data_IF_953519498762
#
_entry.id   IF_953519498762
#
_cell.length_a   1.000
_cell.length_b   1.000
_cell.length_c   1.000
_cell.angle_alpha   90.00
_cell.angle_beta   90.00
_cell.angle_gamma   90.00
#
_symmetry.space_group_name_H-M   'P 1'
#
loop_
_entity.id
_entity.type
_entity.pdbx_description
1 polymer ?
#
# COMPACT_ATOMS: atom_id res chain seq x y z
N UNK A 1 -5.15 -30.41 10.36
CA UNK A 1 -6.92 -29.99 10.18
C UNK A 1 -7.37 -30.88 8.93
N UNK A 2 -8.71 -31.87 9.36
CA UNK A 2 -8.93 -32.49 8.34
C UNK A 2 -10.30 -31.58 7.66
N UNK A 3 -10.29 -32.35 6.44
CA UNK A 3 -11.62 -31.17 5.63
C UNK A 3 -12.85 -31.44 6.41
N UNK A 4 -13.12 -32.88 7.43
CA UNK A 4 -14.28 -32.92 8.23
C UNK A 4 -14.30 -31.77 9.47
N UNK A 5 -13.44 -31.45 10.13
CA UNK A 5 -13.09 -30.52 10.78
C UNK A 5 -12.88 -29.11 10.53
N UNK A 6 -12.62 -28.68 9.37
CA UNK A 6 -12.43 -27.59 8.59
C UNK A 6 -14.43 -27.21 8.60
N UNK A 7 -14.94 -28.26 8.07
CA UNK A 7 -16.26 -28.32 8.08
C UNK A 7 -17.42 -27.75 9.11
N UNK A 8 -16.87 -28.78 10.49
CA UNK A 8 -17.42 -27.79 11.26
C UNK A 8 -17.32 -26.84 12.16
N UNK A 9 -15.99 -26.55 11.60
CA UNK A 9 -15.30 -24.98 12.28
C UNK A 9 -16.56 -24.08 11.46
N UNK A 10 -16.43 -24.13 10.34
CA UNK A 10 -17.51 -23.19 9.49
C UNK A 10 -18.74 -23.14 9.95
N UNK A 11 -19.53 -24.60 10.08
CA UNK A 11 -20.57 -24.54 10.38
C UNK A 11 -20.71 -24.06 12.01
N UNK A 12 -20.41 -23.91 12.71
CA UNK A 12 -20.08 -23.67 14.23
C UNK A 12 -20.83 -22.08 14.12
N UNK A 13 -21.93 -21.74 14.79
CA UNK A 13 -22.55 -20.39 14.72
C UNK A 13 -21.46 -19.62 15.51
N UNK A 14 -20.32 -20.03 16.84
CA UNK A 14 -19.65 -19.37 17.27
C UNK A 14 -18.76 -18.62 16.87
N UNK A 15 -18.17 -18.90 15.72
CA UNK A 15 -17.67 -18.83 14.75
C UNK A 15 -18.22 -17.33 14.22
N UNK A 16 -19.20 -17.37 14.03
CA UNK A 16 -19.78 -16.12 12.90
C UNK A 16 -20.20 -14.95 14.21
N UNK A 17 -20.07 -15.22 15.08
CA UNK A 17 -20.90 -14.16 16.34
C UNK A 17 -19.67 -13.96 17.48
N UNK A 18 -20.02 -12.50 18.25
CA UNK A 18 -18.91 -12.19 19.29
C UNK A 18 -18.05 -11.20 18.28
N UNK A 19 -17.29 -10.71 19.76
CA UNK A 19 -16.04 -10.13 19.26
C UNK A 19 -15.04 -10.99 18.47
N UNK A 20 -14.55 -12.38 18.79
CA UNK A 20 -14.06 -13.17 17.60
C UNK A 20 -14.03 -14.08 16.35
N UNK A 21 -15.57 -13.35 16.08
CA UNK A 21 -15.99 -13.84 14.79
C UNK A 21 -15.26 -13.46 13.90
N UNK A 22 -15.73 -14.67 12.61
CA UNK A 22 -15.35 -13.79 11.44
C UNK A 22 -15.88 -12.59 10.69
N UNK A 23 -16.53 -12.23 10.40
CA UNK A 23 -16.85 -10.92 10.43
C UNK A 23 -16.21 -9.55 11.40
N UNK A 24 -16.01 -10.16 12.40
CA UNK A 24 -15.27 -8.70 13.34
C UNK A 24 -13.61 -9.06 12.99
N UNK A 25 -13.06 -10.34 12.93
CA UNK A 25 -12.08 -10.50 12.15
C UNK A 25 -11.77 -9.89 10.65
N UNK A 26 -12.35 -10.11 9.85
CA UNK A 26 -12.21 -9.20 8.41
C UNK A 26 -12.70 -7.91 8.42
N UNK A 27 -13.61 -7.28 9.61
CA UNK A 27 -13.11 -5.91 9.68
C UNK A 27 -12.08 -5.14 10.15
N UNK A 28 -11.41 -5.81 11.04
CA UNK A 28 -10.00 -5.19 11.13
C UNK A 28 -8.84 -5.05 9.99
N UNK A 29 -8.98 -6.77 9.62
CA UNK A 29 -8.23 -6.77 8.39
C UNK A 29 -8.35 -5.71 7.49
N UNK A 30 -9.67 -5.75 7.10
CA UNK A 30 -9.91 -4.63 5.92
C UNK A 30 -9.53 -3.53 6.63
N UNK A 31 -10.05 -2.77 7.64
CA UNK A 31 -9.66 -1.56 8.37
C UNK A 31 -8.09 -0.93 8.00
N UNK A 32 -7.42 -1.97 9.33
CA UNK A 32 -5.62 -1.91 8.97
C UNK A 32 -5.27 -1.66 7.93
N UNK A 33 -5.92 -2.44 6.49
CA UNK A 33 -4.91 -2.80 5.33
C UNK A 33 -5.40 -1.40 4.62
N UNK A 34 -6.95 -0.54 4.78
CA UNK A 34 -7.20 0.40 3.85
C UNK A 34 -6.71 1.54 4.38
N UNK A 35 -6.95 1.10 5.83
CA UNK A 35 -5.49 2.66 6.34
C UNK A 35 -4.59 2.60 6.34
N UNK A 36 -3.49 1.54 6.11
CA UNK A 36 -2.10 1.73 5.78
C UNK A 36 -1.48 1.76 4.67
N UNK A 37 -2.77 1.36 3.65
CA UNK A 37 -2.73 2.36 2.23
C UNK A 37 -2.95 3.54 1.77
N UNK A 38 -4.12 3.78 2.43
CA UNK A 38 -4.60 5.54 2.35
C UNK A 38 -3.31 6.21 2.89
N UNK A 39 -3.26 6.24 4.14
CA UNK A 39 -1.49 6.89 4.52
C UNK A 39 -0.50 6.59 3.60
N UNK A 40 0.01 5.87 2.83
CA UNK A 40 0.97 5.01 2.12
C UNK A 40 0.64 5.77 0.62
N UNK A 41 -0.75 5.92 0.09
CA UNK A 41 -0.98 6.81 -0.81
C UNK A 41 -1.19 8.69 -0.90
N UNK A 42 -1.60 9.13 0.50
CA UNK A 42 -1.09 10.10 0.77
C UNK A 42 0.15 10.69 0.91
N UNK A 43 1.22 9.91 1.03
CA UNK A 43 2.37 10.08 0.80
C UNK A 43 2.72 9.78 -0.47
N UNK A 44 3.30 8.61 -1.00
CA UNK A 44 3.91 8.07 -2.01
C UNK A 44 3.35 8.72 -3.55
N UNK A 45 2.04 8.89 -3.31
CA UNK A 45 1.23 9.44 -4.63
C UNK A 45 1.62 10.92 -5.25
N UNK A 46 2.09 11.90 -4.27
CA UNK A 46 2.55 13.03 -4.13
C UNK A 46 3.89 13.31 -4.78
N UNK A 47 4.39 12.08 -3.91
CA UNK A 47 5.78 12.28 -3.98
C UNK A 47 6.74 11.61 -5.45
N UNK A 48 5.67 10.33 -5.56
CA UNK A 48 6.01 9.98 -7.09
C UNK A 48 5.90 11.01 -8.43
N UNK A 49 4.63 11.58 -8.39
CA UNK A 49 3.84 12.36 -9.11
C UNK A 49 5.06 13.70 -9.45
N UNK A 50 5.53 14.27 -8.14
CA UNK A 50 6.23 15.31 -8.37
C UNK A 50 7.71 14.84 -9.06
N UNK A 51 8.29 13.69 -8.29
CA UNK A 51 9.71 13.20 -9.04
C UNK A 51 9.48 13.24 -10.58
N UNK A 52 8.56 12.48 -11.11
CA UNK A 52 8.02 12.08 -12.05
C UNK A 52 7.82 13.20 -13.19
N UNK A 53 6.92 14.18 -13.18
CA UNK A 53 7.00 15.43 -13.66
C UNK A 53 7.97 16.06 -13.67
N UNK A 54 9.11 16.52 -12.74
CA UNK A 54 10.14 16.93 -13.27
C UNK A 54 11.59 16.61 -14.02
N UNK A 55 10.96 14.79 -13.97
CA UNK A 55 12.22 14.20 -14.47
C UNK A 55 13.72 13.70 -14.20
N UNK A 56 13.77 14.06 -12.45
CA UNK A 56 14.72 14.24 -11.96
C UNK A 56 14.38 13.24 -10.51
N UNK A 57 16.09 13.03 -9.92
CA UNK A 57 15.69 11.52 -8.84
C UNK A 57 15.03 10.77 -9.45
N UNK A 58 15.14 10.22 -10.81
CA UNK A 58 14.77 8.81 -10.80
C UNK A 58 15.81 7.62 -10.10
N UNK A 59 17.13 8.08 -9.40
CA UNK A 59 17.64 7.42 -8.78
C UNK A 59 17.65 6.98 -7.29
N UNK A 60 16.75 8.40 -6.79
CA UNK A 60 16.00 8.00 -5.36
C UNK A 60 14.63 6.91 -5.51
N UNK A 61 13.60 7.36 -6.86
CA UNK A 61 12.86 6.32 -6.83
C UNK A 61 13.01 4.96 -7.21
N UNK A 62 14.02 4.77 -7.41
CA UNK A 62 14.81 3.66 -7.74
C UNK A 62 15.23 3.09 -6.42
N UNK A 63 15.83 3.33 -6.01
CA UNK A 63 16.65 2.88 -4.68
C UNK A 63 15.70 3.13 -3.29
N UNK A 64 14.58 4.30 -3.54
CA UNK A 64 13.02 3.42 -2.82
C UNK A 64 12.67 2.08 -3.02
N UNK A 65 12.31 1.66 -3.63
CA UNK A 65 11.83 0.88 -4.34
C UNK A 65 12.86 -0.42 -3.94
N UNK A 66 14.54 -0.22 -4.40
CA UNK A 66 15.49 -1.46 -4.14
C UNK A 66 15.26 -1.51 -2.63
N UNK A 67 15.22 -0.68 -1.64
CA UNK A 67 15.61 -0.71 -0.44
C UNK A 67 14.32 -1.22 0.31
N UNK A 68 13.03 -0.74 -0.33
CA UNK A 68 11.40 -1.34 0.50
C UNK A 68 11.07 -2.78 -0.37
N UNK A 69 12.05 -3.28 -1.46
CA UNK A 69 11.73 -4.80 -1.90
C UNK A 69 12.94 -5.52 -1.18
N UNK A 70 14.25 -5.01 -0.56
CA UNK A 70 15.31 -5.61 0.10
C UNK A 70 14.89 -5.85 1.57
N UNK A 71 14.30 -4.80 2.25
CA UNK A 71 13.77 -5.26 3.50
C UNK A 71 12.90 -6.33 3.73
N UNK A 72 13.03 -7.66 4.20
CA UNK A 72 11.85 -8.19 4.85
C UNK A 72 10.59 -7.68 5.43
N UNK A 73 9.70 -8.17 4.75
CA UNK A 73 8.51 -7.44 5.50
C UNK A 73 8.06 -7.94 7.12
N UNK A 74 8.60 -9.11 7.61
CA UNK A 74 8.06 -9.77 8.92
C UNK A 74 9.11 -8.92 9.46
N UNK A 75 10.34 -8.62 9.01
CA UNK A 75 11.21 -8.01 9.57
C UNK A 75 11.07 -6.67 10.16
N UNK A 76 10.21 -5.18 9.20
CA UNK A 76 9.79 -3.85 9.28
C UNK A 76 8.63 -3.87 10.34
N UNK A 77 8.13 -5.18 10.28
CA UNK A 77 7.37 -5.48 11.54
C UNK A 77 8.11 -5.50 12.95
N UNK A 78 8.59 -6.41 13.00
CA UNK A 78 9.37 -6.59 14.20
C UNK A 78 10.20 -5.79 14.67
N UNK A 79 11.35 -4.62 13.94
CA UNK A 79 11.33 -3.60 14.01
C UNK A 79 10.44 -2.07 14.43
N UNK A 80 9.13 -1.88 13.84
CA UNK A 80 8.39 -1.14 14.07
C UNK A 80 7.73 -1.66 15.67
N UNK A 81 7.56 -2.61 16.25
CA UNK A 81 7.07 -3.76 17.09
C UNK A 81 8.16 -3.57 18.36
N UNK A 82 9.64 -3.66 17.87
CA UNK A 82 10.59 -3.16 19.26
C UNK A 82 10.57 -1.61 19.55
N UNK A 83 10.99 -0.87 18.68
CA UNK A 83 10.73 0.84 18.91
C UNK A 83 9.59 1.19 19.46
N UNK A 84 8.56 0.75 19.05
CA UNK A 84 6.86 1.56 19.53
C UNK A 84 5.91 0.56 20.52
N UNK A 85 6.66 -0.52 20.35
CA UNK A 85 5.87 -1.82 21.59
C UNK A 85 4.67 -2.09 20.66
N UNK A 86 3.46 -2.39 21.48
CA UNK A 86 2.49 -3.49 20.99
C UNK A 86 1.76 -2.58 20.71
N UNK A 87 0.57 -2.43 19.78
CA UNK A 87 -0.27 -1.92 19.48
C UNK A 87 -0.68 -1.50 17.77
N UNK A 88 -2.09 -1.16 17.79
CA UNK A 88 -2.45 -1.20 16.05
C UNK A 88 -1.21 0.08 15.73
N UNK A 89 -1.11 1.06 15.55
CA UNK A 89 -0.03 2.22 15.55
C UNK A 89 1.23 1.35 15.16
N UNK A 90 1.88 1.02 15.59
CA UNK A 90 3.38 0.16 14.93
C UNK A 90 2.66 -0.43 13.81
N UNK A 91 2.03 -1.43 13.91
CA UNK A 91 1.71 -1.98 12.87
C UNK A 91 1.15 -1.26 11.32
N UNK A 92 0.07 -0.15 11.49
CA UNK A 92 -0.20 0.51 10.68
C UNK A 92 1.43 1.33 9.73
N UNK A 93 1.92 1.62 10.86
CA UNK A 93 3.17 2.28 10.41
C UNK A 93 4.54 1.32 9.61
N UNK A 94 4.61 0.00 9.94
CA UNK A 94 5.02 -0.92 9.44
C UNK A 94 4.40 -1.28 7.77
N UNK A 95 3.21 -1.58 7.81
CA UNK A 95 1.92 -1.69 6.79
C UNK A 95 2.25 -0.13 5.53
N UNK A 96 2.05 0.80 6.20
CA UNK A 96 2.53 1.89 5.03
C UNK A 96 3.56 2.04 4.91
N UNK A 97 4.66 1.89 5.44
CA UNK A 97 5.83 1.97 5.26
C UNK A 97 6.33 0.95 3.85
N UNK A 98 5.58 -0.03 4.13
CA UNK A 98 5.49 -1.49 3.00
C UNK A 98 4.74 -1.29 1.46
N UNK A 99 3.53 -0.12 2.13
CA UNK A 99 2.59 0.20 0.71
C UNK A 99 3.34 1.36 -0.09
N UNK A 100 4.91 2.35 0.23
CA UNK A 100 5.33 3.42 0.05
C UNK A 100 6.22 3.02 -1.58
N UNK A 101 7.03 1.91 -1.56
CA UNK A 101 7.66 2.18 -2.76
C UNK A 101 6.83 1.46 -4.35
N UNK A 102 6.29 0.73 -4.21
CA UNK A 102 5.47 0.56 -5.35
C UNK A 102 4.95 1.60 -5.61
N UNK A 103 4.11 1.90 -4.82
CA UNK A 103 3.13 3.35 -4.71
C UNK A 103 4.08 4.76 -5.93
N UNK A 104 5.64 4.72 -5.32
CA UNK A 104 6.60 5.87 -5.56
C UNK A 104 6.60 5.32 -6.90
N UNK A 105 7.57 4.18 -7.12
CA UNK A 105 8.51 3.66 -8.42
C UNK A 105 6.84 3.72 -9.50
N UNK A 106 6.04 3.39 -9.49
CA UNK A 106 4.83 3.37 -10.30
C UNK A 106 4.51 5.11 -10.66
N UNK A 107 4.09 5.61 -9.69
CA UNK A 107 3.69 6.98 -10.51
C UNK A 107 4.40 7.74 -10.71
N UNK A 108 5.94 7.47 -10.41
CA UNK A 108 7.24 8.47 -11.36
C UNK A 108 7.35 7.51 -12.41
N UNK A 109 7.22 6.40 -12.41
CA UNK A 109 6.89 5.87 -14.43
C UNK A 109 6.03 6.34 -14.66
N UNK A 110 4.72 6.50 -14.22
CA UNK A 110 3.47 6.98 -15.02
C UNK A 110 3.39 8.55 -15.40
N UNK A 111 4.31 9.06 -14.31
CA UNK A 111 4.40 10.96 -15.48
C UNK A 111 5.65 10.75 -15.94
N UNK A 112 6.16 9.80 -16.27
CA UNK A 112 7.56 9.96 -17.34
C UNK A 112 7.58 9.45 -18.64
N UNK A 113 6.48 8.47 -18.96
CA UNK A 113 5.92 7.61 -19.82
C UNK A 113 4.53 8.56 -20.84
N UNK A 114 4.49 9.34 -20.06
CA UNK A 114 3.56 10.66 -20.82
C UNK A 114 4.45 11.55 -21.89
N UNK A 115 4.03 11.66 -22.88
CA UNK A 115 4.96 11.80 -24.37
C UNK A 115 5.21 13.41 -23.88
N UNK A 116 6.92 13.00 -24.39
CA UNK A 116 6.99 14.63 -24.07
C UNK A 116 6.54 16.15 -25.11
N UNK A 117 5.98 14.86 -26.22
CA UNK A 117 5.17 16.17 -27.22
C UNK A 117 3.76 16.55 -26.28
N UNK A 118 3.03 16.09 -26.10
CA UNK A 118 1.71 16.01 -25.53
C UNK A 118 2.51 17.16 -24.48
N UNK A 119 3.25 17.26 -23.70
CA UNK A 119 4.16 18.06 -22.67
C UNK A 119 4.33 19.10 -22.91
N UNK A 120 5.09 18.99 -24.11
CA UNK A 120 5.33 20.91 -25.11
C UNK A 120 3.60 20.90 -25.57
N UNK A 121 3.14 20.22 -25.46
CA UNK A 121 1.83 21.14 -26.65
C UNK A 121 1.13 21.81 -25.33
N UNK A 122 0.88 21.21 -24.13
CA UNK A 122 0.26 21.36 -22.84
C UNK A 122 1.10 23.09 -22.55
N UNK A 123 2.36 23.23 -22.73
CA UNK A 123 2.82 24.51 -22.16
C UNK A 123 2.93 25.42 -23.60
N UNK A 124 2.61 25.03 -24.95
CA UNK A 124 2.19 25.64 -26.21
C UNK A 124 1.26 26.33 -25.68
N UNK A 125 0.36 25.90 -25.13
CA UNK A 125 -1.30 26.17 -24.66
C UNK A 125 -1.43 27.32 -23.78
N UNK A 126 -0.32 27.35 -22.60
CA UNK A 126 0.14 28.16 -21.77
C UNK A 126 -0.68 27.79 -20.68
N UNK A 127 -0.41 26.27 -20.76
CA UNK A 127 -0.82 25.69 -18.73
C UNK A 127 0.54 26.03 -17.89
N UNK A 128 0.17 26.61 -17.26
CA UNK A 128 1.10 26.51 -16.17
C UNK A 128 1.79 25.10 -15.59
N UNK A 129 2.33 24.77 -14.58
CA UNK A 129 3.20 24.07 -14.43
C UNK A 129 2.29 22.55 -13.74
N UNK A 130 1.58 22.93 -12.57
CA UNK A 130 0.59 22.90 -11.79
C UNK A 130 -0.89 22.26 -12.52
N UNK A 131 -1.64 23.16 -13.63
CA UNK A 131 -2.42 22.70 -14.32
C UNK A 131 -2.01 21.75 -15.58
N UNK A 132 -0.71 21.79 -16.19
CA UNK A 132 -0.31 20.92 -16.81
C UNK A 132 -0.33 19.34 -16.15
N UNK A 133 0.44 19.47 -14.57
CA UNK A 133 0.40 18.23 -14.40
C UNK A 133 -1.32 17.66 -14.08
N UNK A 134 -1.92 18.49 -13.54
CA UNK A 134 -3.48 18.28 -13.45
C UNK A 134 -4.32 17.80 -14.12
N UNK A 135 -4.55 18.09 -15.51
CA UNK A 135 -5.50 18.12 -16.35
C UNK A 135 -4.75 17.60 -17.40
N UNK A 136 -3.34 16.98 -17.55
CA UNK A 136 -2.89 16.75 -18.28
C UNK A 136 -1.94 15.43 -18.45
N UNK A 137 -1.10 15.46 -17.65
CA UNK A 137 -0.19 14.11 -17.35
C UNK A 137 -0.85 13.12 -16.85
N UNK A 138 -1.38 13.89 -15.33
CA UNK A 138 -2.28 12.80 -14.51
C UNK A 138 -3.19 11.84 -15.24
N UNK A 139 -4.31 12.59 -16.00
CA UNK A 139 -5.42 12.10 -16.57
C UNK A 139 -4.79 10.83 -17.44
N UNK A 140 -3.64 11.20 -18.31
CA UNK A 140 -2.92 10.22 -18.79
C UNK A 140 -2.40 8.75 -17.58
N UNK A 141 -1.56 9.29 -16.46
CA UNK A 141 -0.78 8.18 -15.58
C UNK A 141 -1.61 8.04 -14.49
N UNK A 142 -2.87 8.17 -14.36
CA UNK A 142 -3.77 6.96 -13.89
C UNK A 142 -3.52 5.90 -14.09
N UNK A 143 -3.95 4.98 -14.88
CA UNK A 143 -4.09 3.59 -15.05
C UNK A 143 -2.97 3.02 -14.49
N UNK A 144 -1.55 3.15 -14.76
CA UNK A 144 -0.30 2.88 -13.91
C UNK A 144 -0.20 3.27 -12.72
N UNK A 145 -0.13 4.81 -12.85
CA UNK A 145 -0.84 5.19 -11.15
C UNK A 145 -1.47 4.25 -10.05
N UNK A 146 -2.68 3.43 -10.50
CA UNK A 146 -3.61 2.86 -9.97
C UNK A 146 -2.96 1.39 -10.40
N UNK A 147 -1.75 0.87 -11.00
CA UNK A 147 -1.72 -0.44 -11.10
C UNK A 147 -0.23 -0.28 -9.82
N UNK A 148 0.21 0.91 -9.69
CA UNK A 148 1.37 0.76 -7.97
C UNK A 148 0.13 0.50 -6.62
N UNK A 149 -1.30 0.93 -6.86
CA UNK A 149 -1.91 1.29 -6.04
C UNK A 149 -2.35 -0.06 -5.43
N UNK A 150 -2.91 -0.82 -6.64
CA UNK A 150 -3.42 -2.28 -6.45
C UNK A 150 -1.96 -2.90 -6.06
N UNK A 151 -0.83 -2.57 -5.96
CA UNK A 151 0.13 -3.62 -6.25
C UNK A 151 0.49 -3.56 -4.38
N UNK A 152 0.66 -2.57 -4.21
CA UNK A 152 0.30 -2.21 -2.48
C UNK A 152 -0.01 -2.48 -2.11
N UNK A 153 -1.57 -2.62 -2.74
CA UNK A 153 -2.70 -2.84 -1.29
C UNK A 153 -2.50 -4.53 -1.10
N UNK A 154 -2.48 -5.62 -2.52
CA UNK A 154 -2.39 -6.78 -2.47
C UNK A 154 -1.32 -7.52 -1.58
N UNK A 155 0.26 -6.30 -1.84
CA UNK A 155 0.80 -6.67 -0.39
C UNK A 155 0.95 -6.42 0.89
N UNK A 156 0.30 -5.48 1.03
CA UNK A 156 -0.54 -4.95 2.37
C UNK A 156 -1.35 -5.81 3.41
N UNK A 157 -2.52 -6.26 2.27
CA UNK A 157 -3.72 -7.22 2.86
C UNK A 157 -2.78 -8.58 3.07
N UNK A 158 -2.09 -8.74 2.23
CA UNK A 158 -1.12 -10.05 2.37
C UNK A 158 -0.34 -10.48 3.83
N UNK A 159 0.48 -9.25 4.15
CA UNK A 159 1.59 -8.59 5.02
C UNK A 159 0.47 -8.75 6.31
N UNK A 160 -0.63 -7.91 6.46
CA UNK A 160 -1.00 -7.95 7.56
C UNK A 160 -1.86 -9.03 7.69
N UNK A 161 -1.36 -10.02 7.61
CA UNK A 161 -2.12 -11.60 8.35
C UNK A 161 -0.78 -11.52 9.44
N UNK A 162 0.40 -11.52 9.23
CA UNK A 162 1.78 -11.67 10.14
C UNK A 162 1.22 -10.78 10.97
N UNK A 163 0.84 -9.39 11.22
CA UNK A 163 0.84 -8.62 12.33
C UNK A 163 0.09 -9.52 13.73
N UNK A 164 -1.09 -10.53 13.48
CA UNK A 164 -1.55 -11.29 14.58
C UNK A 164 -0.12 -11.82 15.32
N UNK A 165 1.34 -12.06 14.55
CA UNK A 165 2.06 -12.49 15.77
C UNK A 165 2.96 -11.41 16.46
N UNK A 166 2.25 -10.19 16.42
CA UNK A 166 2.83 -9.06 17.48
C UNK A 166 1.47 -8.33 18.37
N UNK A 167 0.89 -9.13 18.27
CA UNK A 167 -1.02 -9.33 18.98
C UNK A 167 -1.58 -8.26 18.01
N UNK A 168 -1.31 -7.99 16.93
CA UNK A 168 -2.59 -7.63 15.92
C UNK A 168 -3.63 -8.26 15.96
N UNK A 169 -4.65 -7.75 15.26
CA UNK A 169 -6.09 -8.21 15.06
C UNK A 169 -6.13 -9.06 13.91
N UNK A 170 -7.11 -8.74 13.10
CA UNK A 170 -7.53 -9.85 11.76
C UNK A 170 -7.58 -11.16 11.16
N UNK A 171 -7.60 -11.49 9.87
CA UNK A 171 -7.17 -12.90 9.84
C UNK A 171 -6.21 -13.44 10.03
N UNK A 172 -5.24 -13.21 10.20
CA UNK A 172 -3.50 -13.82 11.16
C UNK A 172 -4.04 -14.39 12.75
N UNK A 173 -5.20 -13.94 13.01
CA UNK A 173 -5.51 -14.92 14.38
C UNK A 173 -6.08 -16.36 13.95
N UNK A 174 -6.63 -16.29 13.01
CA UNK A 174 -6.71 -17.64 12.49
C UNK A 174 -5.97 -18.35 11.61
N UNK A 175 -4.75 -17.76 11.36
CA UNK A 175 -3.56 -18.26 9.85
C UNK A 175 -2.39 -18.64 11.18
N UNK A 176 -1.96 -18.13 11.67
CA UNK A 176 -1.41 -18.29 12.30
C UNK A 176 -0.98 -19.03 13.74
#
# INVERSE_FOLDING_TARGET
MSIGDLWRWLVDPANWQGSDGIPTRLGEQVHVSVESVAIGAAIALPVGVVLGHYGRFGNLAINVSNVGRAVPSFGIIVIAFLAFGLGDGPIVLALTALAIPPMVTNSYVALREVDPDIKEAARGMGYRELAQVLRVELPLAVPLIMAGVRTSAVQVVATATLAAVVAGGGFGRYIV
#
